data_IF_009438163965
#
_entry.id   IF_009438163965
#
_cell.length_a   1.000
_cell.length_b   1.000
_cell.length_c   1.000
_cell.angle_alpha   90.00
_cell.angle_beta   90.00
_cell.angle_gamma   90.00
#
_symmetry.space_group_name_H-M   'P 1'
#
loop_
_entity.id
_entity.type
_entity.pdbx_description
1 polymer ?
#
# COMPACT_ATOMS: atom_id res chain seq x y z
N UNK A 1 -7.93 -2.57 -65.03
CA UNK A 1 -7.87 -1.28 -65.17
C UNK A 1 -9.13 -0.59 -64.66
N UNK A 2 -8.79 0.76 -63.94
CA UNK A 2 -10.09 1.49 -63.13
C UNK A 2 -10.56 0.86 -61.21
N UNK A 3 -9.84 1.73 -61.23
CA UNK A 3 -9.41 1.94 -59.46
C UNK A 3 -9.28 3.82 -58.87
N UNK A 4 -9.83 4.36 -60.17
CA UNK A 4 -9.51 5.65 -59.84
C UNK A 4 -10.64 6.90 -60.43
N UNK A 5 -11.86 6.35 -60.30
CA UNK A 5 -13.21 7.63 -61.04
C UNK A 5 -13.58 7.43 -59.20
N UNK A 6 -13.47 7.31 -57.92
CA UNK A 6 -14.45 7.74 -56.94
C UNK A 6 -13.40 9.08 -56.11
N UNK A 7 -11.95 9.19 -56.29
CA UNK A 7 -11.39 9.95 -55.56
C UNK A 7 -11.26 11.42 -56.59
N UNK A 8 -11.37 11.44 -57.78
CA UNK A 8 -11.65 12.31 -58.72
C UNK A 8 -12.96 13.43 -58.92
N UNK A 9 -14.29 13.03 -58.13
CA UNK A 9 -14.68 13.73 -58.13
C UNK A 9 -15.17 14.62 -56.64
N UNK A 10 -15.01 14.16 -55.52
CA UNK A 10 -14.58 14.33 -54.08
C UNK A 10 -13.68 15.68 -54.42
N UNK A 11 -12.47 15.66 -55.08
CA UNK A 11 -11.74 16.97 -55.44
C UNK A 11 -11.74 17.84 -56.01
N UNK A 12 -13.21 18.00 -56.99
CA UNK A 12 -13.30 18.86 -58.01
C UNK A 12 -14.62 20.20 -57.50
N UNK A 13 -15.52 19.06 -56.21
CA UNK A 13 -16.09 19.67 -55.08
C UNK A 13 -15.61 20.89 -54.32
N UNK A 14 -14.51 20.42 -54.00
CA UNK A 14 -13.74 21.18 -52.84
C UNK A 14 -13.09 21.92 -52.95
N UNK A 15 -12.35 22.12 -54.92
CA UNK A 15 -12.45 23.27 -54.78
C UNK A 15 -12.90 24.14 -55.88
N UNK A 16 -14.25 23.83 -55.81
CA UNK A 16 -15.50 24.77 -56.38
C UNK A 16 -15.72 25.70 -55.10
N UNK A 17 -15.76 24.75 -53.52
CA UNK A 17 -16.01 25.51 -52.37
C UNK A 17 -15.24 26.62 -52.33
N UNK A 18 -13.97 26.01 -52.37
CA UNK A 18 -13.00 27.39 -51.52
C UNK A 18 -12.53 28.28 -52.86
N UNK A 19 -12.91 28.34 -54.10
CA UNK A 19 -12.67 29.41 -54.75
C UNK A 19 -14.16 30.01 -54.65
N UNK A 20 -15.25 29.88 -54.17
CA UNK A 20 -16.00 30.44 -54.12
C UNK A 20 -16.12 31.47 -52.61
N UNK A 21 -15.57 30.69 -51.52
CA UNK A 21 -15.39 31.34 -50.50
C UNK A 21 -14.15 32.29 -50.56
N UNK A 22 -13.44 32.35 -51.27
CA UNK A 22 -11.84 32.76 -51.65
C UNK A 22 -12.84 34.41 -52.65
N UNK A 23 -13.62 33.85 -53.06
CA UNK A 23 -14.32 35.21 -53.80
C UNK A 23 -15.49 36.08 -53.20
N UNK A 24 -15.65 35.56 -51.88
CA UNK A 24 -16.78 36.10 -50.94
C UNK A 24 -15.98 36.95 -49.90
N UNK A 25 -14.46 36.54 -49.51
CA UNK A 25 -13.85 37.40 -48.27
C UNK A 25 -13.23 38.67 -49.22
N UNK A 26 -12.45 38.34 -50.90
CA UNK A 26 -12.27 39.33 -51.63
C UNK A 26 -13.08 40.50 -51.56
N UNK A 27 -14.64 40.42 -52.07
CA UNK A 27 -15.40 41.37 -51.95
C UNK A 27 -15.79 41.81 -50.49
N UNK A 28 -15.69 40.93 -49.05
CA UNK A 28 -15.49 42.02 -48.06
C UNK A 28 -14.63 42.93 -47.75
N UNK A 29 -13.46 42.43 -47.94
CA UNK A 29 -12.27 43.67 -48.00
C UNK A 29 -12.21 44.70 -48.67
N UNK A 30 -12.91 44.67 -50.15
CA UNK A 30 -12.84 45.19 -51.09
C UNK A 30 -14.27 46.54 -50.85
N UNK A 31 -15.12 46.37 -49.81
CA UNK A 31 -15.69 47.35 -49.53
C UNK A 31 -15.17 48.52 -48.55
N UNK A 32 -13.82 47.72 -47.83
CA UNK A 32 -13.04 48.75 -46.79
C UNK A 32 -11.93 49.03 -47.19
N UNK A 33 -11.27 48.53 -48.31
CA UNK A 33 -10.18 48.67 -49.05
C UNK A 33 -10.05 48.62 -50.37
N UNK A 34 -8.92 49.03 -50.83
CA UNK A 34 -8.85 49.53 -51.98
C UNK A 34 -8.33 47.67 -53.08
N UNK A 35 -8.49 47.15 -53.84
CA UNK A 35 -8.34 46.35 -54.28
C UNK A 35 -6.77 45.72 -54.35
N UNK A 36 -6.30 46.73 -54.68
CA UNK A 36 -4.64 46.76 -54.61
C UNK A 36 -3.98 46.46 -53.07
N UNK A 37 -4.45 46.99 -51.84
CA UNK A 37 -4.77 46.30 -50.53
C UNK A 37 -5.05 45.24 -50.75
N UNK A 38 -6.44 45.04 -50.75
CA UNK A 38 -6.50 43.59 -50.32
C UNK A 38 -5.50 42.52 -51.17
N UNK A 39 -5.51 42.69 -52.37
CA UNK A 39 -4.18 41.80 -53.03
C UNK A 39 -2.72 42.04 -52.77
N UNK A 40 -2.56 42.80 -51.55
CA UNK A 40 -0.94 43.09 -51.25
C UNK A 40 -0.97 41.67 -50.24
N UNK A 41 0.73 41.76 -50.04
CA UNK A 41 1.13 40.58 -48.77
C UNK A 41 1.94 41.70 -47.60
N UNK A 42 1.59 41.89 -46.77
CA UNK A 42 2.68 43.07 -46.41
C UNK A 42 4.26 42.60 -45.65
N UNK A 43 3.44 41.53 -44.96
CA UNK A 43 4.44 40.74 -44.09
C UNK A 43 5.46 39.96 -44.77
N UNK A 44 4.76 39.46 -45.64
CA UNK A 44 5.56 38.30 -46.94
C UNK A 44 5.28 37.20 -46.38
N UNK A 45 4.29 36.67 -45.53
CA UNK A 45 4.17 35.10 -45.00
C UNK A 45 3.79 34.42 -46.62
N UNK A 46 3.41 34.87 -47.49
CA UNK A 46 2.88 34.54 -48.75
C UNK A 46 0.76 34.41 -48.46
N UNK A 47 0.33 34.95 -47.48
CA UNK A 47 -0.98 35.29 -47.69
C UNK A 47 -1.33 36.46 -48.02
N UNK A 48 -2.03 36.78 -48.58
CA UNK A 48 -2.86 37.53 -49.21
C UNK A 48 -3.45 38.22 -47.45
N UNK A 49 -3.55 39.89 -48.12
CA UNK A 49 -4.24 40.93 -47.05
C UNK A 49 -5.71 40.65 -46.39
N UNK A 50 -6.24 40.05 -47.55
CA UNK A 50 -7.54 39.89 -46.91
C UNK A 50 -7.98 38.33 -46.52
N UNK A 51 -6.94 37.35 -46.99
CA UNK A 51 -7.32 36.35 -46.39
C UNK A 51 -6.30 36.18 -44.83
N UNK A 52 -5.12 37.42 -44.74
CA UNK A 52 -4.49 37.46 -43.44
C UNK A 52 -5.08 38.09 -41.81
N UNK A 53 -5.23 36.86 -41.24
CA UNK A 53 -5.59 37.90 -40.06
C UNK A 53 -4.88 38.57 -38.98
N UNK A 54 -3.34 38.58 -39.51
CA UNK A 54 -2.57 39.13 -38.94
C UNK A 54 -1.14 39.81 -39.82
N UNK A 55 -1.68 40.84 -40.93
CA UNK A 55 -1.45 41.38 -42.18
C UNK A 55 0.22 41.78 -41.88
N UNK A 56 0.56 42.70 -40.75
CA UNK A 56 1.83 42.81 -39.93
C UNK A 56 3.10 41.85 -39.60
N UNK A 57 2.69 40.93 -39.52
CA UNK A 57 3.07 39.79 -38.58
C UNK A 57 3.10 38.70 -39.18
N UNK A 58 4.24 37.94 -39.70
CA UNK A 58 4.09 36.89 -40.61
C UNK A 58 3.64 35.32 -39.67
N UNK A 59 2.95 34.94 -39.80
CA UNK A 59 2.54 33.51 -39.66
C UNK A 59 2.81 32.37 -40.57
N UNK A 60 1.85 31.04 -39.65
CA UNK A 60 1.72 30.22 -40.39
C UNK A 60 0.34 30.15 -41.19
N UNK A 61 0.27 29.48 -43.06
CA UNK A 61 -0.70 29.31 -43.20
C UNK A 61 -2.28 28.72 -41.98
N UNK A 62 -1.81 27.61 -41.36
CA UNK A 62 -2.82 27.19 -41.09
C UNK A 62 -3.43 27.86 -39.26
N UNK A 63 -2.28 28.94 -38.93
CA UNK A 63 -2.84 29.80 -38.68
C UNK A 63 -3.60 30.98 -38.81
N UNK A 64 -3.74 30.98 -39.89
CA UNK A 64 -4.37 31.94 -40.72
C UNK A 64 -3.32 33.28 -40.52
N UNK A 65 -1.96 33.03 -41.47
CA UNK A 65 -1.19 34.26 -41.68
C UNK A 65 -0.95 35.08 -39.71
N UNK A 66 -0.80 34.36 -38.78
CA UNK A 66 -0.77 34.59 -37.27
C UNK A 66 0.00 33.67 -36.91
N UNK A 67 1.51 34.43 -36.09
CA UNK A 67 2.34 33.47 -35.45
C UNK A 67 1.44 32.92 -34.35
N UNK A 68 1.91 31.72 -34.13
CA UNK A 68 1.79 30.56 -32.66
C UNK A 68 2.55 31.11 -31.70
N UNK A 69 1.25 31.35 -30.60
CA UNK A 69 1.85 31.86 -29.39
C UNK A 69 3.05 30.89 -28.75
N UNK A 70 3.58 31.71 -27.77
CA UNK A 70 4.47 31.01 -26.71
C UNK A 70 3.63 31.24 -25.67
N UNK A 71 2.74 31.07 -24.95
CA UNK A 71 1.99 31.69 -23.75
C UNK A 71 2.87 31.69 -22.27
N UNK A 72 3.43 30.48 -21.74
CA UNK A 72 4.31 30.43 -20.87
C UNK A 72 5.76 31.34 -20.90
N UNK A 73 6.45 31.60 -22.67
CA UNK A 73 7.61 31.89 -22.85
C UNK A 73 8.56 30.69 -22.42
N UNK A 74 8.48 29.02 -22.73
CA UNK A 74 9.35 28.45 -22.51
C UNK A 74 11.06 28.25 -23.68
N UNK A 75 9.90 29.08 -25.11
CA UNK A 75 10.46 28.39 -26.08
C UNK A 75 9.61 28.16 -26.90
N UNK A 76 8.68 27.18 -26.80
CA UNK A 76 8.17 25.94 -27.36
C UNK A 76 6.83 26.59 -27.53
N UNK A 77 6.72 27.22 -28.71
CA UNK A 77 4.74 27.18 -29.33
C UNK A 77 4.05 26.54 -28.35
N UNK A 78 2.76 27.09 -28.74
CA UNK A 78 1.63 26.31 -27.80
C UNK A 78 0.71 25.68 -28.50
N UNK A 79 1.45 25.43 -29.74
CA UNK A 79 1.00 23.97 -30.81
C UNK A 79 2.15 23.19 -30.91
N UNK A 80 3.01 22.94 -29.98
CA UNK A 80 4.10 22.02 -30.11
C UNK A 80 4.03 22.04 -28.67
N UNK A 81 3.93 22.69 -27.39
CA UNK A 81 4.10 22.74 -26.15
C UNK A 81 2.61 21.58 -25.66
N UNK A 82 3.35 20.48 -24.49
CA UNK A 82 2.10 19.49 -23.80
C UNK A 82 1.86 20.27 -22.75
N UNK A 83 2.25 21.02 -22.06
CA UNK A 83 2.71 22.24 -20.70
C UNK A 83 1.54 23.63 -21.44
N UNK A 84 1.10 24.20 -22.26
CA UNK A 84 1.34 25.84 -22.71
C UNK A 84 1.41 26.81 -21.51
N UNK A 85 0.97 26.37 -20.64
CA UNK A 85 0.82 27.34 -19.44
C UNK A 85 1.71 27.16 -18.42
N UNK A 86 2.41 26.69 -18.42
CA UNK A 86 3.78 26.00 -17.25
C UNK A 86 4.95 25.63 -18.04
N UNK A 87 5.87 26.65 -17.63
CA UNK A 87 7.28 26.46 -18.12
C UNK A 87 7.91 24.98 -18.20
N UNK A 88 8.19 24.58 -19.15
CA UNK A 88 9.02 23.47 -18.94
C UNK A 88 10.05 22.76 -19.81
N UNK A 89 10.48 22.16 -19.99
CA UNK A 89 12.18 21.50 -20.86
C UNK A 89 11.50 21.43 -22.25
N UNK A 90 12.33 21.99 -22.77
CA UNK A 90 12.44 20.91 -24.89
C UNK A 90 12.23 19.74 -24.55
N UNK A 91 13.03 18.99 -23.89
CA UNK A 91 13.02 17.40 -23.80
C UNK A 91 12.22 16.73 -23.07
N UNK A 92 10.93 17.43 -22.31
CA UNK A 92 9.39 16.95 -21.91
C UNK A 92 8.86 17.75 -22.92
N UNK A 93 9.29 17.83 -23.76
CA UNK A 93 7.91 18.70 -24.82
C UNK A 93 7.27 19.81 -24.26
N UNK A 94 7.79 20.54 -23.48
CA UNK A 94 7.62 22.11 -22.58
C UNK A 94 7.06 21.56 -21.40
N UNK A 95 7.03 20.56 -20.96
CA UNK A 95 6.25 20.60 -19.38
C UNK A 95 7.44 20.18 -18.10
N UNK A 96 7.15 20.65 -17.50
CA UNK A 96 8.27 20.20 -16.13
C UNK A 96 8.20 18.80 -15.62
N UNK A 97 9.47 18.02 -15.72
CA UNK A 97 9.90 17.10 -15.13
C UNK A 97 8.82 16.84 -14.00
N UNK A 98 8.55 15.65 -13.50
CA UNK A 98 7.65 15.13 -12.39
C UNK A 98 8.75 14.77 -11.33
N UNK A 99 8.46 15.00 -10.01
CA UNK A 99 8.80 14.37 -8.97
C UNK A 99 8.05 13.89 -8.13
N UNK A 100 7.78 12.10 -8.40
CA UNK A 100 6.62 11.32 -7.83
C UNK A 100 6.49 11.66 -6.76
N UNK A 101 7.50 11.14 -6.10
CA UNK A 101 7.44 11.05 -4.39
C UNK A 101 8.25 12.12 -3.31
N UNK A 102 8.17 12.89 -4.24
CA UNK A 102 8.76 14.54 -3.28
C UNK A 102 9.87 14.60 -2.30
N UNK A 103 10.81 13.81 -2.92
CA UNK A 103 12.05 14.16 -2.20
C UNK A 103 13.74 14.62 -2.86
N UNK A 104 12.49 16.05 -4.47
CA UNK A 104 13.31 16.82 -4.36
C UNK A 104 14.61 16.44 -5.92
N UNK A 105 14.25 15.26 -6.15
CA UNK A 105 15.01 14.38 -7.52
C UNK A 105 14.07 14.26 -8.37
N UNK A 106 14.27 14.74 -9.37
CA UNK A 106 13.31 15.01 -11.06
C UNK A 106 13.07 13.04 -10.94
N UNK A 107 12.07 11.89 -11.89
CA UNK A 107 11.67 11.26 -11.91
C UNK A 107 12.68 10.83 -12.85
N UNK A 108 13.76 11.40 -13.84
CA UNK A 108 13.89 11.34 -14.87
C UNK A 108 15.54 11.12 -14.48
N UNK A 109 16.02 11.72 -13.19
CA UNK A 109 17.39 11.37 -12.49
C UNK A 109 17.28 10.61 -11.32
N UNK A 110 15.89 9.92 -10.66
CA UNK A 110 15.50 9.32 -9.51
C UNK A 110 15.31 7.63 -10.17
N UNK A 111 16.04 6.92 -9.09
CA UNK A 111 16.41 5.32 -9.46
C UNK A 111 15.21 4.66 -8.89
N UNK A 112 14.69 5.37 -8.07
CA UNK A 112 13.25 4.98 -6.85
C UNK A 112 12.37 6.20 -6.80
N UNK A 113 11.63 6.46 -8.66
CA UNK A 113 10.87 7.27 -8.37
C UNK A 113 9.53 7.39 -7.44
N UNK A 114 9.33 6.27 -6.84
CA UNK A 114 7.75 6.10 -5.88
C UNK A 114 8.05 6.01 -4.52
N UNK A 115 9.25 5.69 -4.27
CA UNK A 115 9.58 5.80 -2.65
C UNK A 115 10.69 6.92 -2.17
N UNK A 116 10.74 7.73 -1.37
CA UNK A 116 11.08 8.94 -1.21
C UNK A 116 13.01 8.66 -0.71
N UNK A 117 13.74 9.11 -1.42
CA UNK A 117 14.78 8.79 -0.77
C UNK A 117 16.00 10.00 -0.64
N UNK A 118 17.23 9.66 -1.06
CA UNK A 118 18.50 10.75 -0.90
C UNK A 118 19.32 11.28 -2.14
N UNK A 119 19.94 12.06 -1.87
CA UNK A 119 20.74 12.21 -3.59
C UNK A 119 22.47 11.67 -3.52
N UNK A 120 22.31 10.80 -4.29
CA UNK A 120 23.46 9.86 -4.43
C UNK A 120 24.47 10.41 -5.45
N UNK A 121 25.54 10.21 -5.14
CA UNK A 121 26.56 10.19 -6.61
C UNK A 121 26.02 8.74 -7.04
N UNK A 122 26.20 8.01 -7.20
CA UNK A 122 25.74 6.97 -7.69
C UNK A 122 24.44 6.57 -7.89
N UNK A 123 24.32 6.86 -9.47
CA UNK A 123 22.71 6.95 -10.40
C UNK A 123 22.42 5.73 -10.08
N UNK A 124 22.49 4.94 -10.03
CA UNK A 124 21.81 3.23 -9.60
C UNK A 124 20.91 3.62 -7.85
N UNK A 125 21.71 4.05 -7.46
CA UNK A 125 20.85 5.13 -6.20
C UNK A 125 20.62 6.02 -5.86
N UNK A 126 21.01 7.32 -6.28
CA UNK A 126 20.23 8.67 -6.70
C UNK A 126 18.64 8.58 -6.90
N UNK A 127 17.91 9.21 -5.19
CA UNK A 127 16.43 9.28 -5.03
C UNK A 127 15.89 7.66 -4.50
N UNK A 128 16.95 6.82 -4.46
CA UNK A 128 16.93 5.69 -3.65
C UNK A 128 16.47 5.75 -1.70
N UNK A 129 16.21 4.96 -0.96
CA UNK A 129 16.41 5.26 0.57
C UNK A 129 17.62 4.80 1.06
N UNK A 130 18.35 5.53 1.39
CA UNK A 130 19.80 5.07 1.84
C UNK A 130 20.42 3.44 2.79
N UNK A 131 21.20 3.43 1.70
CA UNK A 131 21.30 1.72 1.87
C UNK A 131 21.74 1.40 3.18
N UNK A 132 22.09 2.52 4.09
CA UNK A 132 23.05 2.37 5.08
C UNK A 132 21.73 1.66 6.48
N UNK A 133 22.47 0.48 6.12
CA UNK A 133 21.83 -1.10 7.28
C UNK A 133 22.31 -0.98 8.18
N UNK A 134 23.29 -0.28 8.97
CA UNK A 134 23.21 0.17 10.49
C UNK A 134 22.30 1.18 10.62
N UNK A 135 22.32 2.90 9.93
CA UNK A 135 21.48 3.75 10.48
C UNK A 135 19.71 3.33 10.49
N UNK A 136 19.44 2.48 9.35
CA UNK A 136 18.44 1.68 9.41
C UNK A 136 17.83 1.48 10.56
N UNK A 137 18.80 -0.01 11.12
CA UNK A 137 18.74 -0.91 12.39
C UNK A 137 18.48 -0.29 13.06
N UNK A 138 19.30 1.07 13.51
CA UNK A 138 18.84 1.80 14.71
C UNK A 138 18.16 2.32 15.26
N UNK A 139 17.49 3.53 13.78
CA UNK A 139 16.20 3.85 13.54
C UNK A 139 15.02 2.86 13.76
N UNK A 140 15.07 1.69 13.15
CA UNK A 140 14.04 0.81 13.52
C UNK A 140 13.73 0.60 14.87
N UNK A 141 15.40 0.55 15.60
CA UNK A 141 15.54 -0.28 17.15
C UNK A 141 15.07 0.81 17.88
N UNK A 142 15.47 2.07 18.15
CA UNK A 142 14.39 3.22 18.67
C UNK A 142 13.48 3.64 18.39
N UNK A 143 12.69 3.46 17.62
CA UNK A 143 11.09 3.56 16.92
C UNK A 143 10.12 2.25 17.82
N UNK A 144 11.19 0.87 17.89
CA UNK A 144 10.29 -0.41 18.90
C UNK A 144 10.82 0.08 20.02
N UNK A 145 11.91 0.54 20.47
CA UNK A 145 11.86 0.67 22.29
C UNK A 145 10.80 1.90 22.55
N UNK A 146 10.68 2.26 21.61
CA UNK A 146 9.64 3.54 22.09
C UNK A 146 8.21 3.27 22.41
N UNK A 147 8.07 2.24 21.27
CA UNK A 147 6.47 1.37 21.01
C UNK A 147 6.65 0.31 22.21
N UNK A 148 7.51 -0.11 22.59
CA UNK A 148 7.84 -0.94 24.09
C UNK A 148 7.32 -0.59 25.01
N UNK A 149 7.63 0.83 25.41
CA UNK A 149 7.48 1.51 26.20
C UNK A 149 5.87 2.27 26.64
N UNK A 150 5.55 2.68 25.42
CA UNK A 150 4.19 3.00 25.49
C UNK A 150 2.79 1.86 25.41
N UNK A 151 3.11 0.64 24.93
CA UNK A 151 2.36 -0.49 25.13
C UNK A 151 2.69 -1.11 26.47
N UNK A 152 3.71 -0.91 27.02
CA UNK A 152 3.88 -1.83 28.32
C UNK A 152 3.08 -1.12 29.27
N UNK A 153 3.22 0.65 29.43
CA UNK A 153 2.07 1.63 30.11
C UNK A 153 0.46 1.04 30.41
N UNK A 154 0.03 0.01 29.21
CA UNK A 154 -1.16 0.10 28.85
C UNK A 154 -1.41 -1.80 28.96
N UNK A 155 -0.74 -2.15 30.12
CA UNK A 155 -0.67 -3.62 30.19
C UNK A 155 -2.39 -4.09 30.62
N UNK A 156 -2.57 -3.52 31.30
CA UNK A 156 -4.03 -2.86 32.08
C UNK A 156 -5.28 -3.12 30.37
N UNK A 157 -5.13 -2.80 29.90
CA UNK A 157 -5.45 -2.74 28.58
C UNK A 157 -6.28 -4.47 28.08
N UNK A 158 -4.92 -4.81 28.05
CA UNK A 158 -4.73 -6.56 27.30
C UNK A 158 -5.58 -7.21 28.57
N UNK A 159 -5.67 -6.69 30.07
CA UNK A 159 -6.45 -7.68 30.70
C UNK A 159 -7.75 -7.39 30.81
N UNK A 160 -8.58 -6.11 30.41
CA UNK A 160 -9.60 -6.22 29.86
C UNK A 160 -10.33 -6.45 28.66
N UNK A 161 -9.31 -6.17 28.06
CA UNK A 161 -9.38 -7.31 26.31
C UNK A 161 -9.83 -8.73 26.47
N UNK A 162 -8.70 -9.64 27.10
CA UNK A 162 -8.59 -10.70 27.72
C UNK A 162 -10.31 -10.97 28.29
N UNK A 163 -10.62 -10.24 29.28
CA UNK A 163 -11.59 -10.63 30.31
C UNK A 163 -12.80 -10.65 29.22
N UNK A 164 -13.60 -10.04 28.43
CA UNK A 164 -14.30 -9.16 27.53
C UNK A 164 -13.88 -10.68 26.27
N UNK A 165 -12.95 -10.60 25.93
CA UNK A 165 -13.12 -11.88 24.59
C UNK A 165 -13.50 -13.37 25.05
N UNK A 166 -13.10 -13.36 26.15
CA UNK A 166 -12.84 -14.84 27.19
C UNK A 166 -14.41 -15.33 27.85
N UNK A 167 -14.98 -14.06 27.78
CA UNK A 167 -16.49 -14.18 28.47
C UNK A 167 -17.47 -14.10 27.31
N UNK A 168 -16.92 -14.32 26.08
CA UNK A 168 -18.05 -13.71 24.58
C UNK A 168 -17.86 -14.95 23.96
N UNK A 169 -16.63 -15.86 24.30
CA UNK A 169 -16.99 -16.93 23.32
C UNK A 169 -17.86 -17.88 22.80
N UNK A 170 -18.07 -17.60 21.75
CA UNK A 170 -19.55 -18.39 21.05
C UNK A 170 -20.01 -19.55 21.67
N UNK A 171 -20.75 -20.35 22.37
CA UNK A 171 -20.92 -22.10 22.48
C UNK A 171 -20.29 -22.90 21.77
N UNK A 172 -20.86 -22.49 20.54
CA UNK A 172 -20.62 -23.28 18.90
C UNK A 172 -19.67 -23.76 18.87
N UNK A 173 -18.53 -22.63 19.31
CA UNK A 173 -17.24 -22.90 18.92
C UNK A 173 -16.16 -23.59 20.16
N UNK A 174 -16.92 -24.31 21.07
CA UNK A 174 -16.52 -24.56 22.37
C UNK A 174 -16.60 -26.08 22.69
N UNK A 175 -16.07 -27.02 21.42
CA UNK A 175 -16.00 -28.43 21.64
C UNK A 175 -14.89 -29.05 22.16
N UNK A 176 -15.17 -30.66 22.93
CA UNK A 176 -14.42 -31.25 22.78
C UNK A 176 -13.94 -30.55 24.56
N UNK A 177 -12.33 -31.35 24.93
CA UNK A 177 -11.78 -31.11 25.83
C UNK A 177 -10.52 -30.19 25.33
N UNK A 178 -10.58 -29.81 24.16
CA UNK A 178 -8.74 -28.89 23.90
C UNK A 178 -9.12 -27.62 23.24
N UNK A 179 -8.46 -26.91 22.79
CA UNK A 179 -8.12 -25.51 22.92
C UNK A 179 -7.47 -25.20 21.92
N UNK A 180 -7.20 -24.89 20.47
CA UNK A 180 -5.98 -24.18 20.31
C UNK A 180 -5.94 -22.72 19.90
N UNK A 181 -4.98 -22.33 20.62
CA UNK A 181 -4.68 -20.80 20.40
C UNK A 181 -3.38 -20.97 19.61
N UNK A 182 -3.82 -20.17 18.00
CA UNK A 182 -3.20 -19.39 17.40
C UNK A 182 -2.86 -18.46 17.58
N UNK A 183 -1.27 -18.41 17.82
CA UNK A 183 -0.41 -17.33 18.16
C UNK A 183 0.20 -16.79 16.96
N UNK A 184 -0.32 -15.46 16.33
CA UNK A 184 0.02 -14.82 15.07
C UNK A 184 1.00 -14.80 14.45
N UNK A 185 2.30 -15.86 14.46
CA UNK A 185 3.51 -15.54 13.55
C UNK A 185 3.17 -15.44 12.31
N UNK A 186 3.77 -14.05 11.59
CA UNK A 186 3.85 -14.15 9.96
C UNK A 186 5.11 -14.66 9.90
N UNK A 187 5.03 -15.74 10.09
CA UNK A 187 6.46 -16.61 9.72
C UNK A 187 7.05 -16.45 8.33
N UNK A 188 6.53 -15.22 7.56
CA UNK A 188 7.50 -15.37 6.14
C UNK A 188 8.59 -14.08 6.11
N UNK A 189 9.92 -14.45 6.90
CA UNK A 189 10.75 -14.13 7.23
C UNK A 189 11.76 -14.36 5.46
N UNK A 190 11.78 -14.03 4.46
CA UNK A 190 12.91 -13.94 3.43
C UNK A 190 14.10 -14.05 3.79
N UNK A 191 14.74 -14.36 4.39
CA UNK A 191 16.23 -13.85 5.24
C UNK A 191 17.29 -13.30 4.11
N UNK A 192 16.86 -14.30 2.56
CA UNK A 192 18.08 -14.30 1.51
C UNK A 192 17.89 -13.07 0.89
N UNK A 193 17.81 -11.79 1.09
CA UNK A 193 18.09 -10.64 0.16
C UNK A 193 19.46 -9.40 0.88
N UNK A 194 20.34 -9.29 0.27
CA UNK A 194 21.22 -8.33 0.39
C UNK A 194 20.65 -7.31 0.78
N UNK A 195 19.54 -6.41 1.00
CA UNK A 195 19.52 -5.28 1.59
C UNK A 195 18.19 -5.81 2.57
N UNK A 196 18.62 -4.21 3.66
CA UNK A 196 18.06 -4.40 5.14
C UNK A 196 16.70 -4.28 5.36
N UNK A 197 15.77 -3.97 4.07
CA UNK A 197 14.24 -4.14 3.84
C UNK A 197 13.73 -5.04 4.06
N UNK A 198 13.85 -6.41 3.94
CA UNK A 198 14.21 -7.89 4.18
C UNK A 198 14.27 -8.41 5.49
N UNK A 199 14.96 -7.87 6.49
CA UNK A 199 15.17 -8.34 7.49
C UNK A 199 13.93 -7.82 8.41
N UNK A 200 13.18 -8.48 9.14
CA UNK A 200 11.62 -8.81 10.43
C UNK A 200 11.37 -7.49 10.01
N UNK A 201 10.52 -6.74 9.38
CA UNK A 201 10.26 -5.18 9.30
C UNK A 201 9.26 -4.47 10.57
N UNK A 202 9.50 -3.77 10.85
CA UNK A 202 9.61 -3.19 12.40
C UNK A 202 7.62 -3.39 12.70
N UNK A 203 7.06 -3.95 11.71
CA UNK A 203 5.70 -4.03 11.91
C UNK A 203 5.47 -5.15 12.83
N UNK A 204 6.38 -6.36 11.85
CA UNK A 204 6.32 -7.84 13.05
C UNK A 204 6.87 -8.03 14.22
N UNK A 205 8.08 -7.27 14.60
CA UNK A 205 8.35 -6.88 15.75
C UNK A 205 7.46 -5.94 16.84
N UNK A 206 6.27 -5.24 16.16
CA UNK A 206 5.29 -4.66 16.67
C UNK A 206 4.40 -5.68 16.97
N UNK A 207 3.92 -5.74 16.19
CA UNK A 207 2.90 -7.31 16.37
C UNK A 207 3.32 -8.25 17.43
N UNK A 208 3.69 -8.81 17.23
CA UNK A 208 4.72 -9.45 17.95
C UNK A 208 4.50 -9.17 19.03
N UNK A 209 5.04 -8.01 19.92
CA UNK A 209 5.48 -7.49 20.93
C UNK A 209 3.93 -7.17 21.45
N UNK A 210 2.95 -7.51 20.84
CA UNK A 210 1.24 -6.73 21.62
C UNK A 210 1.03 -8.25 21.67
N UNK A 211 1.37 -9.40 20.92
CA UNK A 211 0.85 -10.75 21.03
C UNK A 211 1.26 -11.07 22.31
N UNK A 212 2.88 -10.71 22.87
CA UNK A 212 3.10 -11.00 23.94
C UNK A 212 2.51 -10.35 24.91
N UNK A 213 2.39 -9.18 25.09
CA UNK A 213 1.60 -8.34 26.08
C UNK A 213 -0.19 -9.36 26.59
N UNK A 214 -0.50 -10.01 25.25
CA UNK A 214 -2.33 -10.44 25.38
C UNK A 214 -1.81 -12.15 25.67
N UNK A 215 -0.87 -12.60 24.81
CA UNK A 215 -0.75 -13.92 25.01
C UNK A 215 0.45 -14.45 26.35
N UNK A 216 -0.14 -14.22 27.83
CA UNK A 216 0.89 -14.33 28.47
C UNK A 216 0.55 -15.19 29.56
N UNK A 217 1.04 -15.72 30.74
CA UNK A 217 1.06 -16.59 31.68
C UNK A 217 -0.37 -16.41 32.82
N UNK A 218 -0.86 -15.26 32.63
CA UNK A 218 -2.32 -14.66 33.48
C UNK A 218 -3.37 -15.08 32.41
N UNK A 219 -3.33 -14.77 31.10
CA UNK A 219 -4.03 -14.95 29.86
C UNK A 219 -4.72 -16.76 29.81
N UNK A 220 -3.47 -17.50 29.92
CA UNK A 220 -3.32 -18.75 29.80
C UNK A 220 -4.23 -19.75 30.78
N UNK A 221 -3.50 -18.89 32.55
CA UNK A 221 -4.16 -19.17 33.47
C UNK A 221 -5.89 -18.64 33.29
N UNK A 222 -6.48 -17.90 33.11
CA UNK A 222 -7.21 -17.54 32.96
C UNK A 222 -8.16 -18.26 32.50
N UNK A 223 -7.74 -18.49 30.96
CA UNK A 223 -8.45 -19.20 29.79
C UNK A 223 -8.53 -20.39 30.38
N UNK A 224 -7.81 -21.17 30.78
CA UNK A 224 -7.57 -22.89 31.57
C UNK A 224 -8.50 -22.58 32.93
N UNK A 225 -8.75 -21.82 33.24
CA UNK A 225 -9.22 -21.57 34.83
C UNK A 225 -10.98 -21.76 34.18
N UNK A 226 -11.17 -20.86 33.45
CA UNK A 226 -12.17 -20.09 32.95
C UNK A 226 -13.01 -21.78 32.10
N UNK A 227 -12.69 -21.88 31.25
CA UNK A 227 -12.92 -23.20 30.13
C UNK A 227 -12.76 -24.65 30.64
N UNK A 228 -11.63 -24.90 32.09
CA UNK A 228 -12.00 -26.02 32.34
C UNK A 228 -11.19 -26.86 31.16
N UNK A 229 -10.65 -26.77 30.18
CA UNK A 229 -9.94 -27.37 29.02
C UNK A 229 -8.68 -26.92 28.40
N UNK A 230 -7.92 -27.81 28.31
CA UNK A 230 -6.57 -28.37 27.48
C UNK A 230 -6.36 -27.19 26.59
N UNK A 231 -5.40 -26.28 26.57
CA UNK A 231 -4.60 -25.56 25.61
C UNK A 231 -3.54 -25.85 25.29
N UNK A 232 -3.85 -25.48 23.85
CA UNK A 232 -2.56 -26.04 23.09
C UNK A 232 -2.01 -24.50 22.18
N UNK A 233 -1.06 -23.88 22.76
CA UNK A 233 -0.09 -22.96 21.86
C UNK A 233 0.17 -23.50 20.23
N UNK A 234 -0.36 -22.96 19.72
CA UNK A 234 0.25 -23.18 18.26
C UNK A 234 0.80 -21.86 17.45
N UNK A 235 1.93 -22.27 16.26
CA UNK A 235 2.35 -21.48 15.09
C UNK A 235 1.43 -21.11 13.95
N UNK A 236 1.77 -20.29 13.41
CA UNK A 236 0.56 -19.90 12.23
C UNK A 236 -0.70 -19.91 12.16
N UNK A 237 -1.28 -20.57 11.31
CA UNK A 237 -2.71 -20.63 11.15
C UNK A 237 -3.00 -22.21 11.67
N UNK A 238 -2.74 -22.00 13.35
CA UNK A 238 -2.87 -23.47 14.35
C UNK A 238 -2.25 -24.96 13.55
N UNK A 239 -1.35 -24.77 12.48
CA UNK A 239 -0.81 -25.45 11.83
C UNK A 239 0.07 -26.61 12.95
N UNK A 240 0.79 -26.15 13.37
CA UNK A 240 1.66 -26.93 14.37
C UNK A 240 1.99 -27.06 15.15
N UNK A 241 1.84 -27.53 16.58
CA UNK A 241 2.10 -27.35 17.97
C UNK A 241 3.59 -26.39 17.80
N UNK A 242 3.89 -25.80 18.98
CA UNK A 242 5.13 -25.30 19.17
C UNK A 242 6.14 -26.12 19.45
N UNK A 243 7.60 -26.05 18.88
CA UNK A 243 8.22 -27.23 18.61
C UNK A 243 9.48 -26.51 19.07
N UNK A 244 10.54 -26.94 20.41
CA UNK A 244 11.85 -26.54 21.13
C UNK A 244 12.75 -26.41 20.17
N UNK A 245 12.94 -27.16 18.93
CA UNK A 245 14.10 -27.14 18.30
C UNK A 245 14.20 -26.70 16.88
N UNK A 246 12.62 -26.46 16.48
CA UNK A 246 13.00 -25.06 15.55
C UNK A 246 13.58 -23.59 16.45
N UNK A 247 13.60 -23.43 17.78
CA UNK A 247 13.82 -22.11 18.39
C UNK A 247 15.54 -22.09 18.47
N UNK A 248 16.52 -23.37 18.13
CA UNK A 248 17.55 -23.11 18.51
C UNK A 248 18.69 -22.48 17.42
N UNK A 249 18.07 -22.72 16.42
CA UNK A 249 18.45 -22.30 15.00
C UNK A 249 18.51 -20.61 14.67
N UNK A 250 17.20 -20.35 15.56
CA UNK A 250 17.27 -18.80 15.68
C UNK A 250 16.80 -17.81 16.79
N UNK A 251 17.97 -17.91 17.56
CA UNK A 251 18.00 -17.44 18.75
C UNK A 251 17.86 -15.73 18.63
N UNK A 252 17.75 -15.52 17.61
CA UNK A 252 18.24 -13.84 17.53
C UNK A 252 17.11 -13.07 16.98
N UNK A 253 15.94 -13.57 16.49
CA UNK A 253 14.46 -12.50 16.87
C UNK A 253 13.16 -12.63 17.78
N UNK A 254 13.14 -11.83 17.87
CA UNK A 254 12.25 -11.47 18.90
C UNK A 254 10.72 -12.47 19.07
N UNK A 255 10.49 -13.23 18.22
CA UNK A 255 9.64 -14.11 18.14
C UNK A 255 9.88 -15.76 19.35
N UNK A 256 11.04 -15.59 19.11
CA UNK A 256 11.42 -16.81 19.88
C UNK A 256 12.00 -16.46 21.51
N UNK A 257 12.37 -15.37 22.08
CA UNK A 257 12.45 -15.51 23.17
C UNK A 257 11.42 -14.73 24.03
N UNK A 258 10.04 -14.93 23.09
CA UNK A 258 8.73 -15.00 23.92
C UNK A 258 8.36 -16.37 23.96
N UNK A 259 8.53 -17.45 22.73
CA UNK A 259 8.24 -18.77 23.33
C UNK A 259 9.18 -19.56 24.25
N UNK A 260 10.65 -19.07 24.62
CA UNK A 260 11.10 -19.40 26.06
C UNK A 260 10.71 -18.93 26.96
N UNK A 261 10.46 -17.72 27.41
CA UNK A 261 10.03 -16.95 28.20
C UNK A 261 8.81 -17.74 28.55
N UNK A 262 7.48 -17.96 27.83
CA UNK A 262 6.67 -18.63 27.21
C UNK A 262 6.67 -19.99 28.67
N UNK A 263 7.65 -20.89 27.93
CA UNK A 263 7.73 -21.91 28.34
C UNK A 263 8.32 -21.94 29.73
N UNK A 264 8.63 -21.09 29.99
CA UNK A 264 9.56 -20.82 31.50
C UNK A 264 8.27 -19.94 32.97
N UNK A 265 7.38 -20.17 32.48
CA UNK A 265 6.10 -19.58 33.02
C UNK A 265 6.04 -20.40 33.84
N UNK A 266 5.86 -20.42 35.38
CA UNK A 266 5.48 -21.14 36.36
C UNK A 266 3.80 -21.70 36.14
N UNK A 267 3.93 -22.90 36.48
CA UNK A 267 2.50 -23.82 36.31
C UNK A 267 2.55 -24.60 34.85
N UNK A 268 3.36 -24.48 34.08
CA UNK A 268 3.83 -25.14 32.39
C UNK A 268 3.89 -26.17 32.69
N UNK A 269 3.19 -27.40 32.50
CA UNK A 269 3.87 -28.86 32.78
C UNK A 269 4.69 -29.17 31.14
N UNK A 270 6.00 -29.75 30.97
CA UNK A 270 6.07 -30.15 29.60
C UNK A 270 5.97 -31.48 29.87
N UNK A 271 6.29 -31.90 28.04
CA UNK A 271 6.40 -32.98 28.15
C UNK A 271 8.05 -33.71 28.56
N UNK A 272 8.48 -34.60 28.71
CA UNK A 272 10.18 -35.03 29.21
C UNK A 272 10.88 -35.52 27.70
N UNK A 273 10.34 -35.67 26.41
CA UNK A 273 10.41 -36.16 25.52
C UNK A 273 10.37 -35.60 24.39
N UNK A 274 9.32 -34.70 23.85
CA UNK A 274 8.97 -34.46 22.66
C UNK A 274 9.09 -32.69 22.00
N UNK A 275 9.64 -32.26 22.73
CA UNK A 275 9.81 -31.08 22.68
C UNK A 275 8.47 -30.01 22.10
N UNK A 276 7.89 -30.49 22.37
CA UNK A 276 6.47 -29.45 22.02
C UNK A 276 5.57 -28.67 23.09
N UNK A 277 5.24 -27.89 23.04
CA UNK A 277 4.85 -26.57 24.12
C UNK A 277 3.36 -27.26 24.60
N UNK A 278 2.85 -27.51 25.77
CA UNK A 278 1.74 -27.95 25.63
C UNK A 278 1.07 -27.13 27.38
N UNK A 279 0.23 -26.94 27.40
CA UNK A 279 -0.43 -26.03 28.71
C UNK A 279 -1.79 -27.29 28.81
N UNK A 280 -1.73 -27.69 30.11
CA UNK A 280 -2.77 -28.59 30.65
C UNK A 280 -3.55 -28.00 32.05
N UNK A 281 -4.02 -26.90 32.65
CA UNK A 281 -4.23 -26.64 33.92
C UNK A 281 -5.50 -27.37 34.50
N UNK A 282 -5.86 -28.24 34.22
CA UNK A 282 -7.22 -29.02 34.76
C UNK A 282 -6.86 -30.51 34.26
N UNK A 283 -6.00 -31.25 33.49
CA UNK A 283 -6.02 -32.61 33.43
C UNK A 283 -4.34 -33.14 33.60
N UNK A 284 -4.43 -34.89 34.15
CA UNK A 284 -3.27 -35.05 33.87
C UNK A 284 -2.85 -36.44 33.29
N UNK A 285 -3.64 -36.30 32.24
CA UNK A 285 -3.86 -37.25 30.79
C UNK A 285 -2.95 -36.21 29.29
N UNK A 286 -1.79 -36.62 29.10
CA UNK A 286 -1.79 -36.11 27.58
C UNK A 286 -2.93 -35.73 26.62
N UNK A 287 -3.28 -35.30 26.11
CA UNK A 287 -4.15 -35.30 25.08
C UNK A 287 -3.59 -35.01 24.06
N UNK A 288 -4.70 -35.50 23.00
CA UNK A 288 -4.28 -35.93 21.62
C UNK A 288 -4.88 -34.13 20.57
N UNK A 289 -3.76 -33.91 19.78
CA UNK A 289 -3.89 -32.86 19.04
C UNK A 289 -4.68 -32.82 17.97
N UNK A 290 -5.93 -32.47 18.04
CA UNK A 290 -6.64 -32.99 17.10
C UNK A 290 -7.25 -31.40 16.41
N UNK A 291 -6.40 -31.13 15.30
CA UNK A 291 -6.34 -29.06 14.43
C UNK A 291 -8.18 -28.92 14.29
N UNK A 292 -8.54 -29.31 13.52
CA UNK A 292 -10.13 -29.57 12.99
C UNK A 292 -11.18 -29.90 13.89
N UNK A 293 -10.99 -30.19 15.06
CA UNK A 293 -11.88 -30.38 15.66
C UNK A 293 -12.39 -29.62 17.10
N UNK A 294 -10.90 -29.33 17.56
CA UNK A 294 -10.67 -28.10 18.49
C UNK A 294 -10.93 -26.80 17.97
N UNK A 295 -11.24 -26.02 18.96
CA UNK A 295 -11.24 -24.43 18.99
C UNK A 295 -10.14 -23.74 18.54
N UNK A 296 -10.00 -22.61 17.11
CA UNK A 296 -8.69 -22.28 17.33
C UNK A 296 -9.69 -20.95 17.28
N UNK A 297 -8.57 -20.03 18.20
CA UNK A 297 -8.68 -18.40 18.45
C UNK A 297 -7.45 -17.77 17.79
N UNK A 298 -7.52 -16.84 16.88
CA UNK A 298 -6.11 -15.78 16.89
C UNK A 298 -6.78 -14.45 17.31
N UNK A 299 -5.80 -13.77 17.78
CA UNK A 299 -5.68 -12.43 17.71
C UNK A 299 -4.86 -11.88 17.01
N UNK A 300 -5.17 -10.69 16.01
CA UNK A 300 -5.24 -9.85 15.08
C UNK A 300 -5.25 -8.57 16.07
N UNK A 301 -3.90 -7.63 15.64
CA UNK A 301 -3.48 -6.08 15.94
C UNK A 301 -3.57 -5.57 14.33
N UNK A 302 -4.50 -4.68 14.10
CA UNK A 302 -4.06 -3.86 12.96
C UNK A 302 -2.56 -3.53 12.99
N UNK A 303 -2.10 -3.24 11.29
CA UNK A 303 -1.37 -2.87 10.93
C UNK A 303 -1.23 -1.01 11.49
N UNK A 304 0.47 -0.95 11.95
CA UNK A 304 0.19 0.39 12.23
C UNK A 304 -0.59 1.51 13.81
N UNK A 305 -0.98 0.11 14.16
CA UNK A 305 -1.63 0.37 15.54
C UNK A 305 -2.68 1.67 15.89
N UNK A 306 -2.82 2.45 14.49
CA UNK A 306 -3.54 3.39 14.52
C UNK A 306 -4.76 3.55 14.81
N UNK A 307 -5.60 2.40 15.03
CA UNK A 307 -6.97 2.05 15.38
C UNK A 307 -7.38 2.09 16.93
N UNK A 308 -6.94 1.21 17.61
CA UNK A 308 -6.67 0.96 18.63
C UNK A 308 -7.69 -0.48 18.87
N UNK A 309 -7.65 -0.96 18.04
CA UNK A 309 -8.34 -2.46 17.50
C UNK A 309 -8.21 -3.28 17.61
N UNK A 310 -8.47 -4.47 18.11
CA UNK A 310 -8.13 -5.56 17.87
C UNK A 310 -9.28 -6.59 17.18
N UNK A 311 -8.91 -7.44 16.60
CA UNK A 311 -9.68 -8.98 16.01
C UNK A 311 -9.25 -10.37 16.68
N UNK A 312 -10.59 -10.91 17.05
CA UNK A 312 -10.82 -11.93 17.30
C UNK A 312 -11.36 -12.69 16.38
N UNK A 313 -10.55 -13.91 16.15
CA UNK A 313 -11.31 -15.17 14.84
C UNK A 313 -11.80 -16.42 15.89
N UNK A 314 -12.36 -16.78 15.86
CA UNK A 314 -12.98 -18.32 16.59
C UNK A 314 -13.17 -18.97 15.08
N UNK A 315 -12.79 -19.97 15.29
CA UNK A 315 -12.71 -21.16 13.78
C UNK A 315 -12.52 -22.42 14.42
N UNK A 316 -14.03 -23.19 14.03
CA UNK A 316 -13.94 -24.61 14.10
C UNK A 316 -14.05 -25.46 13.02
N UNK A 317 -13.70 -26.56 12.53
CA UNK A 317 -14.05 -26.99 10.99
C UNK A 317 -13.84 -25.61 10.17
N UNK A 318 -15.04 -25.53 9.68
CA UNK A 318 -15.83 -24.92 8.45
C UNK A 318 -16.58 -23.74 9.52
N UNK A 319 -17.00 -23.76 10.19
CA UNK A 319 -17.54 -22.27 10.84
C UNK A 319 -16.21 -21.37 11.12
N UNK A 320 -16.57 -19.99 10.81
CA UNK A 320 -16.12 -18.77 11.47
C UNK A 320 -16.87 -18.31 11.96
N UNK A 321 -16.18 -17.21 12.76
CA UNK A 321 -16.40 -16.01 13.28
C UNK A 321 -15.68 -14.75 13.80
N UNK A 322 -15.92 -13.79 13.41
CA UNK A 322 -14.70 -12.59 14.05
C UNK A 322 -15.01 -11.58 14.81
N UNK A 323 -14.33 -11.15 15.53
CA UNK A 323 -14.98 -9.95 16.36
C UNK A 323 -13.86 -8.91 16.55
N UNK A 324 -14.27 -7.46 16.06
CA UNK A 324 -13.59 -6.43 15.97
C UNK A 324 -13.70 -5.64 17.25
N UNK A 325 -13.00 -5.43 18.19
CA UNK A 325 -13.07 -4.53 19.58
C UNK A 325 -12.27 -3.83 19.28
N UNK A 326 -12.79 -2.34 19.21
CA UNK A 326 -12.34 -1.06 19.45
C UNK A 326 -11.69 -0.56 21.00
N UNK A 327 -10.61 0.11 21.13
CA UNK A 327 -10.80 0.54 22.65
C UNK A 327 -10.68 2.31 22.79
N UNK A 328 -11.91 2.87 23.03
CA UNK A 328 -12.01 4.46 22.87
C UNK A 328 -12.58 4.48 24.65
N UNK A 329 -12.12 5.76 25.03
CA UNK A 329 -12.81 6.54 26.17
C UNK A 329 -12.40 5.18 27.40
N UNK A 330 -11.30 4.35 27.90
CA UNK A 330 -11.11 3.77 28.82
C UNK A 330 -11.59 2.22 28.99
N UNK A 331 -12.10 1.99 27.47
CA UNK A 331 -13.14 0.83 27.30
C UNK A 331 -12.55 -0.23 25.86
N UNK A 332 -13.03 -1.30 26.26
CA UNK A 332 -13.19 -2.14 24.83
C UNK A 332 -14.88 -2.40 24.24
N UNK A 333 -14.89 -2.15 23.35
CA UNK A 333 -15.98 -2.52 22.79
C UNK A 333 -16.43 -2.88 21.02
N UNK A 334 -17.11 -3.75 21.01
CA UNK A 334 -17.58 -4.27 19.73
C UNK A 334 -17.86 -3.27 18.69
N UNK A 335 -17.12 -3.43 17.44
CA UNK A 335 -17.27 -2.52 16.40
C UNK A 335 -17.90 -3.26 15.39
N UNK A 336 -17.48 -4.46 15.13
CA UNK A 336 -17.60 -5.20 14.03
C UNK A 336 -18.09 -6.76 14.69
N UNK A 337 -18.65 -7.60 14.06
CA UNK A 337 -19.08 -9.06 13.79
C UNK A 337 -19.39 -9.58 12.50
N UNK A 338 -18.35 -10.41 12.10
CA UNK A 338 -18.79 -11.63 11.14
C UNK A 338 -18.98 -12.65 11.39
N UNK A 339 -20.02 -13.60 10.33
CA UNK A 339 -19.98 -14.80 10.63
C UNK A 339 -20.23 -15.05 9.22
N UNK A 340 -18.95 -16.32 9.09
CA UNK A 340 -18.86 -16.98 8.03
C UNK A 340 -19.38 -18.64 7.88
N UNK A 341 -20.11 -18.91 7.05
CA UNK A 341 -20.04 -20.42 6.81
C UNK A 341 -19.76 -20.55 5.54
N UNK A 342 -19.21 -21.92 5.44
CA UNK A 342 -17.96 -21.93 4.20
C UNK A 342 -19.07 -21.47 2.89
N UNK A 343 -20.08 -21.40 2.57
CA UNK A 343 -20.99 -21.11 1.33
C UNK A 343 -20.71 -19.66 0.89
N UNK A 344 -19.92 -18.82 1.76
CA UNK A 344 -20.06 -17.05 0.97
C UNK A 344 -18.61 -17.48 1.33
N UNK A 345 -17.39 -18.07 0.44
CA UNK A 345 -16.13 -17.87 0.13
C UNK A 345 -15.86 -18.10 -1.11
#
# INVERSE_FOLDING_TARGET
MKKYSLLLLFLFSFLQSQEITDQQELKKCRKEYSKKICLTDEDKDGILFYLDKCPKESGDLENEGCPWPDTDNDGIIDKNDACPDVKGDAENNGCPWPDTDGDGILDKDDACPTIPGVASSNTRDNGCPENNCEKYLKKQNEIFKEFKVKNNAKKERFTTLRNIIFNHIPKKFLPGNNIIVSIHVNTFINDNIKDCASRSSLLHDKQLFLDQLFWNEETFKYLGKKLKKNIFPTIGFGKYPIVRVLLDDYESDGYYSFMENFSKAPGIRQSSSDQEIYYYPGSTQKPEFKQFESLRIRLLFPEYESKNQATVEFVKGNDFQSFTYEYNNGHWNIVSQETHNHYNR
#
